data_IF_402686515776
#
_entry.id   IF_402686515776
#
_cell.length_a   1.000
_cell.length_b   1.000
_cell.length_c   1.000
_cell.angle_alpha   90.00
_cell.angle_beta   90.00
_cell.angle_gamma   90.00
#
_symmetry.space_group_name_H-M   'P 1'
#
loop_
_entity.id
_entity.type
_entity.pdbx_description
1 polymer ?
#
# COMPACT_ATOMS: atom_id res chain seq x y z
N UNK A 1 -17.13 12.58 -2.77
CA UNK A 1 -17.00 11.79 -1.86
C UNK A 1 -15.47 11.46 -1.16
N UNK A 2 -15.39 11.52 0.16
CA UNK A 2 -14.56 10.44 0.13
C UNK A 2 -14.54 9.30 0.07
N UNK A 3 -13.17 8.37 0.27
CA UNK A 3 -12.92 6.94 0.20
C UNK A 3 -12.22 6.55 0.88
N UNK A 4 -12.77 5.37 1.97
CA UNK A 4 -12.24 4.35 2.51
C UNK A 4 -10.87 3.68 1.96
N UNK A 5 -10.24 3.72 3.11
CA UNK A 5 -8.77 3.26 2.51
C UNK A 5 -7.95 2.29 4.09
N UNK A 6 -7.95 0.84 3.64
CA UNK A 6 -7.07 0.38 4.34
C UNK A 6 -5.93 -0.41 4.52
N UNK A 7 -4.96 -0.33 5.34
CA UNK A 7 -3.93 -1.59 5.03
C UNK A 7 -3.86 -2.37 5.74
N UNK A 8 -4.07 -4.16 5.38
CA UNK A 8 -3.58 -5.02 6.41
C UNK A 8 -2.20 -4.93 6.07
N UNK A 9 -1.01 -5.58 7.06
CA UNK A 9 0.13 -6.00 7.14
C UNK A 9 0.02 -7.46 7.81
N UNK A 10 0.88 -8.38 7.54
CA UNK A 10 0.87 -9.69 8.17
C UNK A 10 1.37 -9.53 9.37
N UNK A 11 0.56 -10.29 10.85
CA UNK A 11 0.69 -10.08 12.53
C UNK A 11 0.99 -9.05 12.81
N UNK A 12 0.63 -7.68 12.06
CA UNK A 12 0.59 -6.66 12.51
C UNK A 12 -1.07 -6.05 12.89
N UNK A 13 -2.25 -6.09 13.55
CA UNK A 13 -2.72 -5.15 14.37
C UNK A 13 -3.03 -3.80 14.26
N UNK A 14 -3.90 -3.24 13.30
CA UNK A 14 -4.15 -1.63 13.57
C UNK A 14 -5.59 -1.30 14.23
N UNK A 15 -6.17 -0.39 14.84
CA UNK A 15 -7.15 0.10 15.29
C UNK A 15 -9.03 0.13 13.87
N UNK A 16 -8.36 0.25 12.90
CA UNK A 16 -9.42 -0.19 12.47
C UNK A 16 -10.94 -0.55 12.58
N UNK A 17 -12.36 0.17 12.67
CA UNK A 17 -13.50 -0.36 13.23
C UNK A 17 -14.33 -0.59 12.09
N UNK A 18 -14.05 -0.82 11.13
CA UNK A 18 -14.46 -1.03 9.68
C UNK A 18 -15.21 -2.60 10.13
N UNK A 19 -16.06 -3.14 9.87
CA UNK A 19 -17.01 -4.50 9.70
C UNK A 19 -16.05 -5.21 8.97
N UNK A 20 -15.46 -4.80 7.71
CA UNK A 20 -14.48 -5.64 6.36
C UNK A 20 -13.63 -5.93 6.71
N UNK A 21 -13.24 -4.33 7.68
CA UNK A 21 -11.60 -4.43 7.38
C UNK A 21 -11.12 -4.17 9.40
N UNK A 22 -11.59 -4.79 9.86
CA UNK A 22 -11.65 -4.62 11.26
C UNK A 22 -10.12 -5.14 11.86
N UNK A 23 -9.58 -4.28 12.91
CA UNK A 23 -8.22 -4.36 12.89
C UNK A 23 -6.69 -4.48 12.20
N UNK A 24 -7.21 -3.87 10.80
CA UNK A 24 -6.06 -2.93 9.59
C UNK A 24 -6.03 -1.89 10.05
N UNK A 25 -5.14 -1.12 9.58
CA UNK A 25 -4.82 0.14 9.25
C UNK A 25 -5.56 1.04 8.99
N UNK A 26 -5.71 2.31 9.17
CA UNK A 26 -6.80 3.31 8.58
C UNK A 26 -5.69 3.91 8.32
N UNK A 27 -6.27 4.38 6.65
CA UNK A 27 -4.94 5.14 5.71
C UNK A 27 -5.57 6.47 5.50
N UNK A 28 -4.98 7.43 5.58
CA UNK A 28 -5.44 8.98 5.54
C UNK A 28 -4.97 8.83 3.92
N UNK A 29 -4.21 8.55 3.41
CA UNK A 29 -3.51 9.10 1.88
C UNK A 29 -2.29 8.02 1.68
N UNK A 30 -2.11 8.10 0.40
CA UNK A 30 -1.54 6.89 -0.15
C UNK A 30 -0.45 7.58 -1.11
N UNK A 31 0.72 7.41 -1.45
CA UNK A 31 1.22 7.34 -3.06
C UNK A 31 2.27 6.39 -3.31
N UNK A 32 2.54 6.14 -4.82
CA UNK A 32 3.37 5.23 -5.22
C UNK A 32 3.30 5.59 -6.79
N UNK A 33 4.73 5.21 -7.24
CA UNK A 33 5.22 5.41 -8.26
C UNK A 33 6.20 4.32 -9.06
N UNK A 34 6.32 4.50 -10.43
CA UNK A 34 7.31 3.56 -11.24
C UNK A 34 7.50 4.55 -12.34
N UNK A 35 8.88 4.18 -12.95
CA UNK A 35 9.67 5.17 -13.90
C UNK A 35 10.06 4.03 -14.73
N UNK A 36 10.51 4.20 -16.31
CA UNK A 36 10.94 3.53 -17.01
C UNK A 36 11.92 4.06 -17.93
N UNK A 37 13.38 3.87 -17.95
CA UNK A 37 14.89 4.64 -18.16
C UNK A 37 14.80 4.59 -20.06
N UNK A 38 13.62 3.76 -20.72
CA UNK A 38 13.55 3.38 -21.63
C UNK A 38 13.50 4.37 -22.52
N UNK A 39 13.70 4.62 -24.15
CA UNK A 39 13.99 5.59 -24.76
C UNK A 39 13.66 4.94 -26.14
N UNK A 40 12.60 5.79 -26.68
CA UNK A 40 12.21 5.41 -28.14
C UNK A 40 12.82 6.32 -29.05
N UNK A 41 13.85 7.38 -28.47
CA UNK A 41 14.57 8.18 -29.73
C UNK A 41 15.81 6.91 -30.29
N UNK A 42 16.07 6.44 -29.88
CA UNK A 42 17.25 5.55 -30.17
C UNK A 42 16.43 3.96 -30.72
N UNK A 43 17.33 3.46 -32.11
CA UNK A 43 16.71 2.29 -32.96
C UNK A 43 15.59 1.97 -33.32
N UNK A 44 15.09 1.42 -33.94
CA UNK A 44 13.80 0.95 -34.80
C UNK A 44 12.77 -0.16 -34.17
N UNK A 45 13.03 0.12 -32.51
CA UNK A 45 12.64 -0.63 -32.20
C UNK A 45 11.70 -0.27 -30.10
N UNK A 46 12.09 0.73 -29.86
CA UNK A 46 12.35 1.34 -28.52
C UNK A 46 13.19 1.04 -27.52
N UNK A 47 14.86 1.81 -27.77
CA UNK A 47 15.55 1.37 -26.79
C UNK A 47 15.48 0.85 -25.48
N UNK A 48 16.68 0.03 -24.89
CA UNK A 48 15.61 -1.27 -24.24
C UNK A 48 16.03 -0.45 -22.19
N UNK A 49 15.39 -0.74 -21.22
CA UNK A 49 15.30 0.34 -20.12
C UNK A 49 14.60 -0.80 -19.31
N UNK A 50 15.09 -0.81 -17.58
CA UNK A 50 14.53 -1.28 -16.80
C UNK A 50 13.76 -0.56 -15.98
N UNK A 51 12.35 -1.08 -15.34
CA UNK A 51 11.72 -0.42 -14.43
C UNK A 51 11.93 -0.05 -13.10
N UNK A 52 11.88 0.92 -12.40
CA UNK A 52 12.39 1.42 -11.34
C UNK A 52 10.99 1.55 -10.36
N UNK A 53 10.35 1.02 -9.54
CA UNK A 53 9.68 0.79 -8.35
C UNK A 53 9.89 1.20 -7.74
N UNK A 54 9.08 2.51 -7.52
CA UNK A 54 8.88 3.19 -5.57
C UNK A 54 8.36 2.50 -4.39
N UNK A 55 8.62 2.71 -3.64
CA UNK A 55 8.44 2.31 -2.16
C UNK A 55 6.64 2.70 -2.16
N UNK A 56 5.67 2.16 -1.15
CA UNK A 56 4.54 2.51 -1.19
C UNK A 56 4.58 4.05 -0.01
N UNK A 57 4.26 4.59 -0.19
CA UNK A 57 4.18 5.75 1.09
C UNK A 57 2.67 5.90 1.63
N UNK A 58 2.51 6.10 2.88
CA UNK A 58 1.52 5.77 3.73
C UNK A 58 1.11 6.82 4.82
N UNK A 59 0.18 7.62 4.70
CA UNK A 59 -0.16 8.43 5.94
C UNK A 59 -1.12 7.64 6.75
N UNK A 60 -1.00 7.53 8.26
CA UNK A 60 -1.91 6.66 9.07
C UNK A 60 -1.60 7.82 10.68
N UNK A 61 -3.01 7.36 11.30
CA UNK A 61 -2.89 7.87 12.27
C UNK A 61 -2.00 7.11 13.34
N UNK A 62 -1.57 7.63 14.55
CA UNK A 62 -0.70 6.60 15.76
C UNK A 62 -2.12 5.90 16.34
N UNK A 63 -1.64 4.74 16.55
CA UNK A 63 -2.51 3.62 16.76
C UNK A 63 -1.54 2.65 16.96
N UNK A 64 -1.78 1.39 17.80
CA UNK A 64 -1.27 0.22 17.94
C UNK A 64 -0.34 -0.63 16.90
N UNK A 65 -0.53 -0.39 15.59
CA UNK A 65 0.42 -0.64 15.09
C UNK A 65 1.63 -0.19 14.93
N UNK A 66 1.96 1.10 15.45
CA UNK A 66 2.90 2.04 15.30
C UNK A 66 4.12 1.07 16.08
N UNK A 67 4.04 1.29 17.08
CA UNK A 67 5.32 0.49 17.87
C UNK A 67 5.85 -0.63 17.29
N UNK A 68 4.68 -1.57 16.63
CA UNK A 68 5.61 -2.98 15.92
C UNK A 68 6.31 -2.28 14.59
N UNK A 69 5.39 -1.59 13.62
CA UNK A 69 6.05 -0.82 12.40
C UNK A 69 7.66 -0.06 12.58
N UNK A 70 7.76 0.28 13.72
CA UNK A 70 8.94 1.34 14.33
C UNK A 70 9.86 -0.19 14.38
N UNK A 71 9.41 -0.66 15.15
CA UNK A 71 10.71 -2.05 15.58
C UNK A 71 11.01 -2.86 14.22
N UNK A 72 9.96 -3.40 13.62
CA UNK A 72 10.54 -3.63 12.14
C UNK A 72 11.24 -3.29 11.07
N UNK A 73 11.36 -1.64 11.04
CA UNK A 73 11.52 -0.63 10.53
C UNK A 73 13.26 -0.43 11.80
N UNK A 74 13.53 -0.86 12.53
CA UNK A 74 14.85 -0.46 12.96
C UNK A 74 15.19 -1.75 13.34
N UNK A 75 14.73 -3.55 13.18
CA UNK A 75 15.16 -4.72 13.09
C UNK A 75 15.40 -5.12 11.41
N UNK A 76 14.73 -4.54 10.59
CA UNK A 76 14.93 -4.94 9.42
C UNK A 76 13.87 -6.02 8.91
N UNK A 77 12.58 -6.36 9.98
CA UNK A 77 12.41 -7.23 9.54
C UNK A 77 10.97 -7.04 8.46
N UNK A 78 11.22 -7.85 7.74
CA UNK A 78 9.99 -8.22 6.93
C UNK A 78 8.81 -9.03 7.25
N UNK A 79 8.05 -8.98 6.46
CA UNK A 79 6.44 -9.29 6.48
C UNK A 79 6.20 -9.87 5.44
N UNK A 80 5.57 -11.04 5.73
CA UNK A 80 5.12 -11.97 3.47
C UNK A 80 4.30 -11.18 3.00
N UNK A 81 3.27 -10.76 3.44
CA UNK A 81 2.66 -9.75 2.61
C UNK A 81 2.08 -8.29 2.98
N UNK A 82 1.35 -7.77 2.58
CA UNK A 82 0.56 -6.31 2.66
C UNK A 82 -0.37 -6.25 1.80
N UNK A 83 -1.49 -5.78 2.09
CA UNK A 83 -2.93 -5.30 1.22
C UNK A 83 -3.12 -4.08 1.59
N UNK A 84 -3.19 -2.93 0.52
CA UNK A 84 -3.73 -1.59 0.60
C UNK A 84 -4.99 -2.07 -0.27
N UNK A 85 -6.15 -1.59 0.26
CA UNK A 85 -7.58 -1.73 0.40
C UNK A 85 -8.03 -0.19 -0.10
N UNK A 86 -8.73 -0.10 -1.33
CA UNK A 86 -9.32 1.47 -1.41
C UNK A 86 -10.77 1.15 -2.21
N UNK A 87 -11.50 1.55 -0.97
CA UNK A 87 -13.07 1.52 -1.17
C UNK A 87 -13.97 2.37 -1.05
N UNK A 88 -14.57 2.89 -2.40
CA UNK A 88 -15.69 3.81 -2.86
C UNK A 88 -16.64 3.63 -1.58
N UNK A 89 -16.98 4.68 -0.83
CA UNK A 89 -17.55 4.79 0.22
C UNK A 89 -19.36 5.39 -0.17
N UNK A 90 -20.28 5.03 0.01
CA UNK A 90 -21.69 4.73 -0.02
C UNK A 90 -22.33 3.90 -1.02
N UNK A 91 -23.89 3.95 -1.15
CA UNK A 91 -24.49 2.72 -1.72
C UNK A 91 -24.81 1.63 -0.89
N UNK A 92 -25.39 1.02 -1.46
CA UNK A 92 -26.10 -0.73 -0.83
C UNK A 92 -24.92 -1.39 -0.79
N UNK A 93 -23.89 -1.52 -1.49
CA UNK A 93 -22.56 -2.53 -1.20
C UNK A 93 -21.05 -1.39 -2.15
N UNK A 94 -20.85 -1.16 -0.99
CA UNK A 94 -19.50 -0.07 -1.39
C UNK A 94 -18.46 -1.25 -2.06
N UNK A 95 -17.67 -0.81 -3.05
CA UNK A 95 -17.15 -1.27 -4.30
C UNK A 95 -15.86 -1.21 -3.61
N UNK A 96 -15.19 -2.36 -3.49
CA UNK A 96 -13.32 -2.68 -3.57
C UNK A 96 -12.43 -2.14 -4.54
N UNK A 97 -12.09 -1.50 -5.12
CA UNK A 97 -11.61 -0.55 -6.54
C UNK A 97 -9.98 -0.52 -7.27
N UNK A 98 -9.47 -0.36 -5.91
CA UNK A 98 -8.38 -1.06 -5.81
C UNK A 98 -7.47 -1.58 -4.97
N UNK A 99 -7.00 -2.88 -5.20
CA UNK A 99 -6.23 -3.84 -4.18
C UNK A 99 -4.93 -3.69 -4.49
N UNK A 100 -3.69 -3.12 -4.03
CA UNK A 100 -2.60 -3.15 -4.39
C UNK A 100 -1.86 -4.51 -2.90
N UNK A 101 -1.51 -5.79 -3.91
CA UNK A 101 -0.81 -6.60 -2.75
C UNK A 101 0.64 -6.40 -2.64
N UNK A 102 1.39 -6.30 -2.01
CA UNK A 102 3.05 -6.52 -2.10
C UNK A 102 3.31 -7.31 -0.89
N UNK A 103 4.67 -7.83 -1.73
CA UNK A 103 4.65 -9.84 -1.05
C UNK A 103 6.31 -9.10 -0.76
N UNK A 104 6.83 -9.93 0.35
CA UNK A 104 8.08 -9.76 1.16
C UNK A 104 8.38 -7.84 1.20
N UNK A 105 8.07 -7.39 2.26
CA UNK A 105 7.43 -6.07 2.57
C UNK A 105 8.29 -5.59 4.10
N UNK A 106 9.07 -4.42 3.88
CA UNK A 106 9.98 -4.57 4.99
C UNK A 106 9.42 -3.00 4.86
#
# INVERSE_FOLDING_TARGET
>A
MAVDMFLKIATVDGESRDSKHSKEIDVLAWSWGMSNAGSAHVGGGAGAGKVNVQDVSVTKYVDSSSPKLMLACASGTHYDNALLTVRKAGGDSPVEYIKIKMDEVF
#
